data_IF_331120666271
#
_entry.id   IF_331120666271
#
_cell.length_a   1.000
_cell.length_b   1.000
_cell.length_c   1.000
_cell.angle_alpha   90.00
_cell.angle_beta   90.00
_cell.angle_gamma   90.00
#
_symmetry.space_group_name_H-M   'P 1'
#
loop_
_entity.id
_entity.type
_entity.pdbx_description
1 polymer ?
#
# COMPACT_ATOMS: atom_id res chain seq x y z
N UNK A 1 -12.17 -9.06 2.06
CA UNK A 1 -12.04 -8.68 1.62
C UNK A 1 -11.12 -8.90 0.77
N UNK A 2 -10.92 -8.62 -0.67
CA UNK A 2 -9.34 -8.78 -1.38
C UNK A 2 -9.47 -8.12 -2.53
N UNK A 3 -8.35 -7.37 -2.39
CA UNK A 3 -8.08 -6.27 -3.55
C UNK A 3 -6.73 -6.25 -4.83
N UNK A 4 -6.99 -6.60 -6.25
CA UNK A 4 -6.36 -6.26 -6.92
C UNK A 4 -5.14 -5.19 -7.22
N UNK A 5 -5.72 -4.27 -6.92
CA UNK A 5 -5.16 -2.59 -6.94
C UNK A 5 -3.79 -2.69 -6.88
N UNK A 6 -3.08 -3.37 -5.48
CA UNK A 6 -1.83 -2.76 -4.88
C UNK A 6 -0.44 -3.77 -5.85
N UNK A 7 -1.47 -5.25 -5.32
CA UNK A 7 -0.26 -6.30 -5.95
C UNK A 7 -0.51 -6.89 -7.26
N UNK A 8 -1.50 -6.35 -8.13
CA UNK A 8 -1.37 -6.56 -9.54
C UNK A 8 -1.20 -5.21 -10.35
N UNK A 9 -1.17 -4.01 -9.46
CA UNK A 9 -1.19 -2.90 -10.33
C UNK A 9 -2.58 -2.34 -11.02
N UNK A 10 -3.48 -2.89 -10.70
CA UNK A 10 -4.91 -3.32 -11.24
C UNK A 10 -5.85 -1.83 -11.03
N UNK A 11 -4.99 -0.74 -10.45
CA UNK A 11 -6.17 0.20 -9.74
C UNK A 11 -6.82 0.33 -10.32
N UNK A 12 -7.03 1.11 -11.63
CA UNK A 12 -8.22 1.56 -12.13
C UNK A 12 -9.07 0.82 -12.90
N UNK A 13 -8.49 -0.89 -13.12
CA UNK A 13 -9.30 -1.63 -13.27
C UNK A 13 -10.86 -2.36 -12.08
N UNK A 14 -10.43 -1.88 -10.86
CA UNK A 14 -11.01 -2.32 -10.30
C UNK A 14 -11.66 -3.75 -9.67
N UNK A 15 -10.65 -4.18 -9.92
CA UNK A 15 -10.65 -5.79 -9.63
C UNK A 15 -10.18 -6.13 -8.02
N UNK A 16 -11.34 -7.29 -7.65
CA UNK A 16 -11.24 -7.35 -6.16
C UNK A 16 -12.39 -9.04 -6.09
N UNK A 17 -12.53 -9.25 -4.80
CA UNK A 17 -13.47 -10.30 -4.00
C UNK A 17 -13.66 -10.10 -2.92
N UNK A 18 -14.86 -10.65 -2.47
CA UNK A 18 -15.05 -10.97 -1.17
C UNK A 18 -15.76 -12.16 -0.85
N UNK A 19 -15.25 -13.37 -0.21
CA UNK A 19 -15.29 -14.29 0.28
C UNK A 19 -16.05 -14.36 1.65
N UNK A 20 -16.88 -15.25 2.04
CA UNK A 20 -17.48 -15.52 2.96
C UNK A 20 -17.21 -17.02 3.37
N UNK A 21 -16.57 -17.66 4.43
CA UNK A 21 -16.30 -18.88 4.85
C UNK A 21 -18.14 -19.43 5.76
N UNK A 22 -18.55 -20.44 4.89
CA UNK A 22 -19.78 -21.07 5.85
C UNK A 22 -19.77 -22.28 5.92
N UNK A 23 -20.15 -23.00 6.96
CA UNK A 23 -19.96 -24.17 7.42
C UNK A 23 -20.68 -25.19 7.17
N UNK A 24 -21.04 -25.12 5.74
CA UNK A 24 -22.01 -26.00 4.70
C UNK A 24 -21.77 -25.76 3.46
N UNK A 25 -21.99 -26.65 2.43
CA UNK A 25 -22.49 -25.95 0.64
C UNK A 25 -24.10 -25.69 0.37
N UNK A 26 -24.74 -25.74 1.50
CA UNK A 26 -26.14 -25.27 1.97
C UNK A 26 -26.21 -23.87 2.16
N UNK A 27 -25.58 -24.10 3.17
CA UNK A 27 -25.33 -22.03 3.51
C UNK A 27 -24.65 -20.93 3.04
N UNK A 28 -23.58 -22.14 1.86
CA UNK A 28 -22.80 -20.97 0.87
C UNK A 28 -23.65 -20.84 0.07
N UNK A 29 -24.71 -21.74 -0.30
CA UNK A 29 -25.79 -21.35 -1.70
C UNK A 29 -26.41 -20.43 -0.81
N UNK A 30 -27.48 -20.28 -0.01
CA UNK A 30 -28.15 -20.04 0.65
C UNK A 30 -27.37 -18.36 0.69
N UNK A 31 -26.20 -18.30 1.14
CA UNK A 31 -25.62 -16.78 1.40
C UNK A 31 -25.27 -15.82 0.09
N UNK A 32 -24.41 -17.25 -0.67
CA UNK A 32 -24.67 -16.41 -2.29
C UNK A 32 -25.96 -15.74 -2.99
N UNK A 33 -27.15 -16.36 -2.64
CA UNK A 33 -27.91 -15.80 -2.87
C UNK A 33 -28.38 -14.96 -2.51
N UNK A 34 -28.47 -14.52 -1.53
CA UNK A 34 -28.62 -12.89 -0.68
C UNK A 34 -27.36 -11.95 -1.58
N UNK A 35 -26.53 -12.38 -1.51
CA UNK A 35 -25.35 -11.38 -2.22
C UNK A 35 -25.51 -10.76 -3.32
N UNK A 36 -26.13 -11.82 -4.25
CA UNK A 36 -26.41 -11.70 -5.32
C UNK A 36 -27.67 -10.64 -5.22
N UNK A 37 -28.79 -10.65 -4.55
CA UNK A 37 -30.01 -9.80 -4.50
C UNK A 37 -29.28 -8.17 -3.87
N UNK A 38 -28.20 -8.58 -3.14
CA UNK A 38 -27.40 -7.50 -2.66
C UNK A 38 -27.05 -6.10 -3.85
N UNK A 39 -26.51 -7.43 -4.22
CA UNK A 39 -25.38 -6.55 -5.84
C UNK A 39 -26.20 -6.34 -7.08
N UNK A 40 -26.73 -6.77 -7.19
CA UNK A 40 -27.74 -6.14 -8.88
C UNK A 40 -28.18 -4.72 -8.55
N UNK A 41 -29.47 -4.47 -7.39
CA UNK A 41 -29.03 -3.02 -7.26
C UNK A 41 -28.26 -1.73 -7.10
N UNK A 42 -27.07 -2.57 -6.88
CA UNK A 42 -25.51 -1.57 -6.44
C UNK A 42 -25.17 -1.19 -7.57
N UNK A 43 -24.98 -1.93 -8.57
CA UNK A 43 -23.86 -2.03 -9.30
C UNK A 43 -24.80 -3.46 -11.09
N UNK A 44 -25.55 -3.89 -10.66
CA UNK A 44 -26.05 -4.98 -11.64
C UNK A 44 -24.70 -6.30 -11.50
N UNK A 45 -23.64 -5.84 -12.89
CA UNK A 45 -22.49 -7.16 -12.13
C UNK A 45 -21.42 -6.24 -12.52
N UNK A 46 -20.16 -6.98 -12.35
CA UNK A 46 -19.05 -6.16 -11.58
C UNK A 46 -18.28 -6.11 -13.58
N UNK A 47 -17.18 -5.31 -13.52
CA UNK A 47 -16.34 -5.36 -14.50
C UNK A 47 -15.66 -6.29 -15.05
N UNK A 48 -14.99 -6.39 -16.47
CA UNK A 48 -14.77 -7.89 -16.31
C UNK A 48 -13.58 -7.34 -16.85
N UNK A 49 -13.23 -6.61 -17.43
CA UNK A 49 -11.33 -6.47 -17.56
C UNK A 49 -10.42 -7.14 -16.92
N UNK A 50 -10.53 -6.29 -15.75
CA UNK A 50 -9.08 -6.38 -14.59
C UNK A 50 -9.25 -8.36 -14.11
N UNK A 51 -10.61 -8.67 -14.25
CA UNK A 51 -10.78 -9.76 -13.74
C UNK A 51 -10.45 -10.93 -14.53
N UNK A 52 -10.16 -10.66 -15.94
CA UNK A 52 -9.71 -11.48 -16.82
C UNK A 52 -8.09 -11.28 -16.54
N UNK A 53 -7.63 -10.51 -16.38
CA UNK A 53 -6.28 -10.36 -16.36
C UNK A 53 -5.75 -10.70 -14.93
N UNK A 54 -6.60 -10.42 -14.22
CA UNK A 54 -6.34 -11.78 -12.58
C UNK A 54 -6.77 -13.33 -13.02
N UNK A 55 -7.32 -13.95 -13.74
CA UNK A 55 -7.59 -15.29 -14.11
C UNK A 55 -6.84 -15.92 -14.97
N UNK A 56 -6.09 -14.99 -15.86
CA UNK A 56 -5.11 -15.39 -16.87
C UNK A 56 -3.51 -15.45 -15.65
N UNK A 57 -3.18 -14.16 -15.05
CA UNK A 57 -1.88 -14.49 -14.27
C UNK A 57 -1.90 -15.62 -12.97
N UNK A 58 -3.27 -15.79 -12.65
CA UNK A 58 -3.35 -17.16 -11.68
C UNK A 58 -3.47 -18.30 -12.08
N UNK A 59 -4.06 -18.42 -13.37
CA UNK A 59 -4.33 -19.54 -14.01
C UNK A 59 -3.84 -20.18 -14.71
N UNK A 60 -2.05 -19.57 -15.00
CA UNK A 60 -1.04 -19.99 -15.84
C UNK A 60 -0.03 -20.05 -15.16
N UNK A 61 0.44 -21.18 -14.46
CA UNK A 61 1.90 -21.20 -13.56
C UNK A 61 3.15 -20.43 -14.13
N UNK A 62 3.67 -19.98 -15.28
CA UNK A 62 4.83 -19.17 -15.60
C UNK A 62 4.56 -17.77 -15.26
N UNK A 63 2.49 -17.32 -15.80
CA UNK A 63 2.46 -16.04 -15.32
C UNK A 63 2.53 -15.99 -13.90
N UNK A 64 2.05 -16.65 -13.20
CA UNK A 64 2.01 -16.74 -11.91
C UNK A 64 3.58 -16.71 -10.81
N UNK A 65 4.31 -17.36 -11.45
CA UNK A 65 5.37 -17.29 -10.77
C UNK A 65 6.41 -16.13 -11.44
N UNK A 66 6.09 -15.55 -12.23
CA UNK A 66 6.40 -14.24 -12.85
C UNK A 66 5.69 -13.09 -11.89
N UNK A 67 4.67 -12.79 -11.65
CA UNK A 67 3.88 -12.34 -10.76
C UNK A 67 4.61 -12.42 -9.29
N UNK A 68 4.86 -13.53 -8.80
CA UNK A 68 5.35 -13.39 -7.56
C UNK A 68 6.43 -12.75 -7.44
N UNK A 69 7.32 -13.13 -8.39
CA UNK A 69 8.59 -12.81 -8.49
C UNK A 69 8.75 -10.51 -8.76
N UNK A 70 7.88 -10.36 -9.95
CA UNK A 70 7.30 -8.83 -9.45
C UNK A 70 6.72 -8.40 -8.16
N UNK A 71 6.28 -9.12 -7.58
CA UNK A 71 5.37 -8.45 -6.16
C UNK A 71 6.80 -8.22 -5.15
N UNK A 72 7.49 -9.36 -5.10
CA UNK A 72 8.38 -10.12 -4.41
C UNK A 72 9.29 -8.58 -4.13
N UNK A 73 9.79 -8.32 -5.82
CA UNK A 73 10.37 -7.06 -5.82
C UNK A 73 9.77 -5.49 -5.79
N UNK A 74 8.78 -5.20 -5.68
CA UNK A 74 8.03 -4.45 -5.34
C UNK A 74 8.09 -4.16 -3.77
N UNK A 75 7.90 -5.45 -2.72
CA UNK A 75 7.79 -5.28 -1.56
C UNK A 75 9.59 -5.24 -0.74
N UNK A 76 10.56 -5.53 -1.77
CA UNK A 76 12.11 -5.64 -0.90
C UNK A 76 12.12 -4.35 -1.46
N UNK A 77 11.51 -3.76 -2.49
CA UNK A 77 12.25 -1.72 -2.71
C UNK A 77 11.33 -1.45 -1.40
N UNK A 78 9.76 -1.23 -1.17
CA UNK A 78 9.59 -0.61 0.16
C UNK A 78 10.26 -0.80 1.57
N UNK A 79 10.91 -2.15 1.34
CA UNK A 79 11.67 -2.43 2.66
C UNK A 79 12.89 -1.47 2.83
N UNK A 80 13.66 -1.78 1.49
CA UNK A 80 14.93 -0.68 1.28
C UNK A 80 14.69 0.63 1.59
N UNK A 81 13.94 1.40 0.87
CA UNK A 81 13.60 2.62 1.42
C UNK A 81 13.48 3.25 2.70
N UNK A 82 12.62 2.37 3.20
CA UNK A 82 12.01 2.41 4.73
C UNK A 82 13.76 2.53 5.53
N UNK A 83 14.91 1.40 5.12
CA UNK A 83 15.78 1.60 6.01
C UNK A 83 16.60 2.61 5.73
N UNK A 84 16.63 3.02 4.43
CA UNK A 84 17.68 3.88 3.63
C UNK A 84 16.89 5.47 4.87
N UNK A 85 16.09 5.76 4.98
CA UNK A 85 15.36 6.59 5.53
C UNK A 85 15.58 6.92 7.07
N UNK A 86 15.75 5.77 7.86
CA UNK A 86 16.22 5.71 8.97
C UNK A 86 17.71 5.50 9.19
N UNK A 87 18.26 5.13 8.06
CA UNK A 87 19.73 5.60 8.26
C UNK A 87 20.23 6.72 8.21
N UNK A 88 19.45 7.60 7.24
CA UNK A 88 19.40 9.25 6.57
C UNK A 88 19.02 9.68 7.95
N UNK A 89 17.96 9.84 8.65
CA UNK A 89 17.32 10.51 9.86
C UNK A 89 18.82 10.36 11.08
N UNK A 90 19.56 8.92 11.14
CA UNK A 90 20.56 8.86 12.05
C UNK A 90 21.63 9.92 11.78
N UNK A 91 22.07 9.59 10.49
CA UNK A 91 23.89 10.32 9.67
C UNK A 91 23.22 11.92 9.91
N UNK A 92 21.64 12.65 9.40
CA UNK A 92 21.50 13.95 9.81
C UNK A 92 21.76 14.34 11.21
N UNK A 93 21.44 13.49 12.11
CA UNK A 93 21.91 13.86 13.43
C UNK A 93 20.79 13.74 14.38
N UNK A 94 19.85 13.66 13.89
CA UNK A 94 18.44 13.05 14.65
C UNK A 94 18.66 11.92 15.41
N UNK A 95 18.02 12.99 17.43
CA UNK A 95 18.04 11.96 18.40
C UNK A 95 16.71 11.62 18.66
N UNK A 96 15.60 11.41 17.99
CA UNK A 96 14.57 10.72 17.94
C UNK A 96 14.76 9.31 17.71
N UNK A 97 13.80 8.29 18.04
CA UNK A 97 14.06 7.43 18.05
C UNK A 97 12.83 7.10 16.74
N UNK A 98 13.56 6.07 15.46
CA UNK A 98 12.89 6.24 13.99
C UNK A 98 12.82 4.69 13.67
N UNK A 99 13.02 3.89 14.82
CA UNK A 99 12.66 1.78 14.54
C UNK A 99 11.12 1.39 14.34
N UNK A 100 10.01 2.54 14.41
CA UNK A 100 9.17 2.44 13.63
C UNK A 100 8.73 2.64 12.66
N UNK A 101 10.05 2.84 11.42
CA UNK A 101 10.26 3.40 10.15
C UNK A 101 10.13 1.64 9.45
N UNK A 102 11.09 0.98 10.23
CA UNK A 102 11.45 0.04 9.89
C UNK A 102 10.59 -1.24 10.06
N UNK A 103 9.80 -1.05 11.55
CA UNK A 103 9.05 -2.15 12.05
C UNK A 103 7.88 -2.36 11.12
N UNK A 104 7.37 -0.78 10.95
CA UNK A 104 5.93 -1.06 9.84
C UNK A 104 5.99 -1.77 8.92
N UNK A 105 5.25 -2.43 8.44
CA UNK A 105 4.92 -2.89 7.19
C UNK A 105 3.81 -2.46 6.40
N UNK A 106 4.52 -2.81 4.53
CA UNK A 106 3.62 -2.34 3.40
C UNK A 106 3.91 -0.83 3.30
N UNK A 107 2.92 -0.36 2.44
CA UNK A 107 3.73 1.28 1.21
C UNK A 107 3.09 2.03 2.66
N UNK A 108 3.26 2.22 3.71
CA UNK A 108 2.56 3.30 4.08
C UNK A 108 2.85 3.01 5.87
N UNK A 109 3.71 4.74 6.33
CA UNK A 109 4.44 4.59 6.93
C UNK A 109 3.54 5.62 8.30
N UNK A 110 2.88 5.42 9.28
CA UNK A 110 3.15 6.72 10.17
C UNK A 110 4.35 6.85 11.23
N UNK A 111 4.18 8.40 10.77
CA UNK A 111 6.01 8.93 10.64
C UNK A 111 5.69 9.43 12.73
N UNK A 112 4.74 9.91 12.68
CA UNK A 112 4.46 10.47 14.29
C UNK A 112 4.81 12.05 14.23
N UNK A 113 4.82 12.29 12.67
CA UNK A 113 4.94 13.53 12.57
C UNK A 113 3.81 14.72 13.08
N UNK A 114 3.96 16.00 13.63
CA UNK A 114 2.47 16.69 14.00
C UNK A 114 1.83 17.20 12.77
N UNK A 115 0.60 17.73 12.73
CA UNK A 115 -0.23 18.56 11.60
C UNK A 115 1.05 19.66 11.76
N UNK A 116 1.49 20.58 12.81
CA UNK A 116 2.64 21.56 12.41
C UNK A 116 3.94 21.12 11.15
N UNK A 117 4.35 20.01 12.10
CA UNK A 117 5.43 19.55 11.43
C UNK A 117 5.51 19.16 10.12
N UNK A 118 4.13 18.46 9.58
CA UNK A 118 3.55 18.22 8.43
C UNK A 118 3.43 19.61 7.36
N UNK A 119 2.65 20.52 7.92
CA UNK A 119 2.67 21.92 7.24
C UNK A 119 4.16 22.56 6.59
N UNK A 120 5.10 22.30 7.89
CA UNK A 120 6.46 23.07 7.39
C UNK A 120 6.79 22.21 6.39
N UNK A 121 7.03 20.69 6.38
CA UNK A 121 7.07 19.77 5.41
C UNK A 121 6.80 20.23 4.09
N UNK A 122 5.45 20.26 4.13
CA UNK A 122 4.51 20.68 2.43
C UNK A 122 4.85 22.34 1.97
N UNK A 123 5.31 23.85 2.85
CA UNK A 123 5.26 24.18 2.95
C UNK A 123 7.07 24.86 2.24
N UNK A 124 8.02 24.60 3.81
CA UNK A 124 9.17 24.62 3.19
C UNK A 124 9.75 23.64 2.49
N UNK A 125 9.77 22.60 2.05
CA UNK A 125 10.59 21.10 1.78
C UNK A 125 9.55 20.86 0.29
N UNK A 126 8.23 21.41 0.13
CA UNK A 126 7.45 20.83 -0.81
C UNK A 126 7.20 18.83 -0.82
N UNK A 127 6.92 18.55 0.22
CA UNK A 127 7.00 17.61 0.61
C UNK A 127 5.60 17.22 1.02
N UNK A 128 4.40 16.44 0.65
CA UNK A 128 2.98 15.62 0.86
C UNK A 128 3.19 14.92 1.03
N UNK A 129 2.31 14.76 2.18
CA UNK A 129 1.76 13.78 3.27
C UNK A 129 0.85 14.30 3.92
N UNK A 130 -0.23 13.26 4.67
CA UNK A 130 -1.55 12.96 5.16
C UNK A 130 -1.27 13.88 6.87
N UNK A 131 -1.95 15.10 6.88
CA UNK A 131 -2.06 15.22 8.28
C UNK A 131 -1.64 14.87 9.62
N UNK A 132 -2.52 13.73 9.46
CA UNK A 132 -1.88 12.42 10.47
C UNK A 132 -0.73 11.86 10.57
N UNK A 133 0.28 12.44 9.67
CA UNK A 133 1.81 12.21 9.24
C UNK A 133 1.81 10.73 8.62
N UNK A 134 0.98 10.15 7.86
CA UNK A 134 0.74 8.86 6.91
C UNK A 134 1.91 9.12 5.85
N UNK A 135 2.55 8.96 5.48
CA UNK A 135 3.94 9.02 4.60
C UNK A 135 3.53 7.96 3.35
N UNK A 136 3.23 7.87 2.39
CA UNK A 136 3.63 6.65 1.16
C UNK A 136 4.97 6.57 0.95
N UNK A 137 5.94 5.46 0.94
CA UNK A 137 6.69 4.57 1.21
C UNK A 137 6.84 4.55 -0.48
N UNK A 138 6.06 4.59 -0.81
CA UNK A 138 5.98 4.61 -3.21
C UNK A 138 6.64 5.24 -3.21
N UNK A 139 6.48 6.80 -3.12
CA UNK A 139 7.24 8.32 -2.76
C UNK A 139 8.57 8.30 -2.64
N UNK A 140 9.00 7.45 -2.42
CA UNK A 140 10.33 7.35 -1.27
C UNK A 140 11.11 6.58 -2.53
N UNK A 141 12.15 7.01 -2.76
CA UNK A 141 13.30 6.94 -3.71
C UNK A 141 15.02 6.72 -3.61
N UNK A 142 16.08 6.31 -3.88
CA UNK A 142 17.35 6.39 -3.76
C UNK A 142 17.86 7.69 -4.03
N UNK A 143 16.87 8.61 -5.05
CA UNK A 143 17.31 9.87 -5.19
C UNK A 143 16.64 11.14 -4.17
N UNK A 144 15.38 10.56 -3.52
CA UNK A 144 15.30 11.93 -2.62
C UNK A 144 14.63 11.40 -1.44
N UNK A 145 15.69 10.52 -0.76
CA UNK A 145 15.58 9.45 0.30
C UNK A 145 16.49 10.52 1.40
N UNK A 146 17.48 11.00 0.77
CA UNK A 146 18.41 11.88 1.51
C UNK A 146 17.66 13.70 2.07
N UNK A 147 16.85 13.53 0.96
CA UNK A 147 16.27 15.20 1.20
C UNK A 147 14.84 14.93 2.18
N UNK A 148 14.16 13.60 1.77
CA UNK A 148 13.42 13.53 2.84
C UNK A 148 13.72 13.40 4.09
N UNK A 149 14.96 12.52 4.71
CA UNK A 149 15.65 13.24 5.74
C UNK A 149 16.07 14.10 6.41
N UNK A 150 16.69 15.20 5.67
CA UNK A 150 16.88 16.36 5.88
C UNK A 150 16.04 17.03 6.45
N UNK A 151 14.97 17.22 5.28
CA UNK A 151 13.90 17.71 5.92
C UNK A 151 13.05 17.37 6.91
N UNK A 152 12.76 15.89 7.07
CA UNK A 152 12.22 15.28 8.44
C UNK A 152 13.08 16.09 9.79
N UNK A 153 14.23 16.07 9.83
CA UNK A 153 15.17 16.18 10.80
C UNK A 153 15.17 17.96 10.63
N UNK A 154 14.85 18.72 10.08
CA UNK A 154 14.48 19.91 10.08
C UNK A 154 13.29 21.19 10.55
N UNK A 155 12.28 19.82 10.52
CA UNK A 155 11.11 20.00 11.44
C UNK A 155 11.35 19.02 12.75
N UNK A 156 11.84 18.30 13.05
CA UNK A 156 11.68 17.88 14.12
C UNK A 156 12.81 18.31 14.97
N UNK A 157 14.15 18.48 15.01
CA UNK A 157 14.96 18.95 15.83
C UNK A 157 14.81 20.09 16.55
#
# INVERSE_FOLDING_TARGET
AQSFAKNMGLYGERAGAFSLVTSSKDEAAKTLSQIKILVRPMYSNPPIHGARIVAEILGDPALRQQWLGEVKGMADRIISVRTALKDNLKKEGSTKDWSHITDQIGMFCFTGLQPPQVERLTKEFSIYLTKDGRISMAGVTSKNVEYLAYSVHQVTK
#
